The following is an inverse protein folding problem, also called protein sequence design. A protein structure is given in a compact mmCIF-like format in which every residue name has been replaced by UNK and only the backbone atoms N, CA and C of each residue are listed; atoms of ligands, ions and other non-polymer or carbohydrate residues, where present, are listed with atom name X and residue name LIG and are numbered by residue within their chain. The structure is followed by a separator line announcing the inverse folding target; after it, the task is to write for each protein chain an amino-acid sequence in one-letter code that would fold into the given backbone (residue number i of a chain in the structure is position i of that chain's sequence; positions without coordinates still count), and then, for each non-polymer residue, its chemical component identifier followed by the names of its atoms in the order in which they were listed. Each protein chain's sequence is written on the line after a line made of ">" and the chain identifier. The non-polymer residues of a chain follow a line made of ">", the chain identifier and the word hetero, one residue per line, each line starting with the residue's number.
data_IF_332446729277
#
_entry.id   IF_332446729277
#
_cell.length_a   1.000
_cell.length_b   1.000
_cell.length_c   1.000
_cell.angle_alpha   90.00
_cell.angle_beta   90.00
_cell.angle_gamma   90.00
#
_symmetry.space_group_name_H-M   'P 1'
#
loop_
_entity.id
_entity.type
_entity.pdbx_description
1 polymer ?
#
# COMPACT_ATOMS: atom_id res chain seq x y z
N UNK A 1 4.35 -14.87 11.18
CA UNK A 1 3.37 -13.87 11.39
C UNK A 1 3.46 -13.28 12.74
N UNK A 2 3.93 -11.80 12.44
CA UNK A 2 4.36 -11.14 13.29
C UNK A 2 3.24 -10.62 13.71
N UNK A 3 2.59 -10.63 14.98
CA UNK A 3 1.78 -10.54 16.14
C UNK A 3 0.98 -9.16 16.10
N UNK A 4 -0.14 -9.47 14.48
CA UNK A 4 -0.53 -8.57 14.22
C UNK A 4 -2.24 -8.08 15.42
N UNK A 5 -2.11 -9.03 16.14
CA UNK A 5 -2.80 -9.03 17.96
C UNK A 5 -2.43 -7.55 18.73
N UNK A 6 -1.54 -6.98 18.35
CA UNK A 6 -0.73 -5.99 18.80
C UNK A 6 -0.91 -4.68 18.15
N UNK A 7 -1.56 -4.42 17.04
CA UNK A 7 -1.57 -3.91 16.45
C UNK A 7 -3.05 -2.53 16.83
N UNK A 8 -2.34 -1.15 16.77
CA UNK A 8 -3.20 -0.47 17.51
C UNK A 8 -4.18 0.03 16.03
N UNK A 9 -5.13 0.35 16.34
CA UNK A 9 -6.17 1.10 15.23
C UNK A 9 -5.81 2.77 15.05
N UNK A 10 -5.43 3.12 14.05
CA UNK A 10 -5.38 4.85 13.85
C UNK A 10 -6.46 5.19 13.32
N UNK A 11 -7.03 4.86 12.62
CA UNK A 11 -8.31 5.43 11.87
C UNK A 11 -9.10 4.95 10.96
N UNK A 12 -10.06 5.19 10.23
CA UNK A 12 -10.35 5.06 8.85
C UNK A 12 -10.24 6.88 8.13
N UNK A 13 -10.49 6.36 6.35
CA UNK A 13 -10.63 7.52 5.52
C UNK A 13 -11.74 6.38 4.32
N UNK A 14 -12.78 7.61 3.83
CA UNK A 14 -13.47 7.42 2.77
C UNK A 14 -13.10 8.02 1.98
N UNK A 15 -13.25 7.35 0.74
CA UNK A 15 -12.94 7.65 -0.90
C UNK A 15 -13.85 7.06 -1.81
N UNK A 16 -14.08 8.45 -2.43
CA UNK A 16 -15.18 8.20 -3.77
C UNK A 16 -14.38 8.27 -4.52
N UNK A 17 -14.89 7.24 -6.10
CA UNK A 17 -14.15 6.77 -6.69
C UNK A 17 -15.08 6.05 -8.28
N UNK A 18 -14.35 5.77 -9.26
CA UNK A 18 -14.86 5.40 -10.23
C UNK A 18 -15.36 4.09 -10.25
N UNK A 19 -15.29 3.29 -10.96
CA UNK A 19 -15.59 1.74 -10.93
C UNK A 19 -14.72 1.36 -10.02
N UNK A 20 -15.35 0.63 -9.11
CA UNK A 20 -15.29 -0.71 -7.95
C UNK A 20 -13.85 -1.32 -8.38
N UNK A 21 -13.73 -2.38 -9.74
CA UNK A 21 -12.72 -2.68 -10.42
C UNK A 21 -11.47 -1.96 -10.94
N UNK A 22 -11.89 -0.70 -11.41
CA UNK A 22 -10.55 0.00 -12.18
C UNK A 22 -10.32 0.68 -10.78
N UNK A 23 -10.66 0.74 -9.28
CA UNK A 23 -10.18 1.47 -8.51
C UNK A 23 -9.29 -0.20 -8.21
N UNK A 24 -9.72 -1.43 -7.77
CA UNK A 24 -8.82 -2.02 -7.24
C UNK A 24 -7.77 -2.73 -8.52
N UNK A 25 -7.72 -2.30 -9.94
CA UNK A 25 -6.64 -2.41 -10.97
C UNK A 25 -5.80 -1.57 -10.37
N UNK A 26 -6.16 -0.29 -9.91
CA UNK A 26 -5.04 0.63 -9.73
C UNK A 26 -4.07 0.09 -8.96
N UNK A 27 -4.65 -0.84 -7.89
CA UNK A 27 -3.61 -1.61 -7.04
C UNK A 27 -2.48 -2.99 -7.59
N UNK A 28 -3.08 -3.28 -9.11
CA UNK A 28 -2.84 -4.41 -9.25
C UNK A 28 -1.53 -4.09 -9.83
N UNK A 29 -1.59 -2.72 -10.88
CA UNK A 29 -0.04 -2.51 -11.31
C UNK A 29 0.77 -1.31 -11.32
N UNK A 30 1.61 -1.03 -11.48
CA UNK A 30 2.52 0.24 -11.25
C UNK A 30 2.65 1.54 -12.29
N UNK A 31 2.25 0.91 -14.02
CA UNK A 31 2.33 1.80 -14.94
C UNK A 31 2.07 3.38 -14.38
N UNK A 32 0.79 3.46 -14.02
CA UNK A 32 0.10 4.89 -13.36
C UNK A 32 1.17 5.92 -12.89
N UNK A 33 1.81 4.96 -11.88
CA UNK A 33 2.75 5.65 -10.80
C UNK A 33 3.67 7.14 -11.42
N UNK A 34 4.10 6.82 -12.79
CA UNK A 34 4.75 8.46 -13.41
C UNK A 34 3.59 9.38 -13.38
N UNK A 35 3.01 9.01 -14.04
CA UNK A 35 1.27 9.63 -14.42
C UNK A 35 0.41 10.14 -13.02
N UNK A 36 0.36 9.59 -12.18
CA UNK A 36 -0.76 10.04 -11.28
C UNK A 36 0.14 10.27 -9.74
N UNK A 37 1.09 9.51 -9.86
CA UNK A 37 2.32 10.08 -8.69
C UNK A 37 3.45 10.42 -8.61
N UNK A 38 3.80 11.23 -9.63
CA UNK A 38 5.19 11.60 -9.79
C UNK A 38 6.11 12.31 -8.22
N UNK A 39 5.34 12.40 -7.69
CA UNK A 39 6.07 13.35 -6.54
C UNK A 39 6.01 12.63 -5.33
N UNK A 40 4.88 12.01 -5.32
CA UNK A 40 4.69 10.81 -4.52
C UNK A 40 5.23 9.16 -3.68
N UNK A 41 5.15 8.58 -5.24
CA UNK A 41 5.54 6.85 -5.23
C UNK A 41 6.75 6.87 -6.21
N UNK A 42 6.34 7.41 -7.35
CA UNK A 42 7.51 7.37 -8.51
C UNK A 42 9.24 7.94 -7.89
N UNK A 43 8.92 8.87 -7.37
CA UNK A 43 10.43 8.94 -6.38
C UNK A 43 11.01 7.30 -5.76
N UNK A 44 10.29 6.70 -5.45
CA UNK A 44 10.86 5.77 -4.85
C UNK A 44 10.52 4.39 -4.88
N UNK A 45 9.87 4.41 -5.79
CA UNK A 45 9.12 2.80 -6.80
C UNK A 45 9.78 2.61 -7.85
N UNK A 46 10.01 1.64 -8.54
CA UNK A 46 9.85 1.45 -10.33
C UNK A 46 8.62 1.14 -10.63
N UNK A 47 7.91 1.99 -11.81
CA UNK A 47 6.73 2.09 -12.08
C UNK A 47 6.73 0.61 -13.23
N UNK A 48 8.06 0.04 -13.61
CA UNK A 48 7.63 -0.96 -14.50
C UNK A 48 8.40 -2.16 -13.98
N UNK A 49 8.38 -2.37 -12.93
CA UNK A 49 9.49 -3.36 -12.12
C UNK A 49 8.62 -4.11 -11.37
N UNK A 50 7.73 -5.03 -11.63
CA UNK A 50 6.72 -5.57 -10.82
C UNK A 50 6.99 -7.08 -10.84
N UNK A 51 6.53 -7.79 -9.19
CA UNK A 51 6.65 -9.33 -9.34
C UNK A 51 4.87 -9.40 -9.29
N UNK A 52 4.72 -10.54 -9.59
CA UNK A 52 3.33 -11.46 -9.32
C UNK A 52 3.36 -12.75 -8.81
N UNK A 53 2.35 -12.87 -7.72
CA UNK A 53 2.05 -14.45 -7.05
C UNK A 53 0.53 -14.76 -6.53
N UNK A 54 0.13 -15.78 -7.76
CA UNK A 54 -1.26 -15.71 -7.69
C UNK A 54 -1.43 -17.13 -6.75
N UNK A 55 -2.56 -16.97 -6.09
CA UNK A 55 -2.80 -17.99 -4.83
C UNK A 55 -4.59 -18.24 -5.03
N UNK A 56 -4.60 -18.68 -6.04
CA UNK A 56 -6.19 -18.58 -6.39
C UNK A 56 -7.04 -17.28 -6.63
N UNK A 57 -7.81 -16.58 -6.18
CA UNK A 57 -8.53 -15.52 -6.91
C UNK A 57 -7.63 -14.25 -6.42
N UNK A 58 -6.24 -14.75 -5.21
CA UNK A 58 -6.04 -14.04 -4.69
C UNK A 58 -4.43 -13.64 -5.40
N UNK A 59 -3.79 -12.47 -4.95
CA UNK A 59 -2.47 -12.26 -5.49
C UNK A 59 -1.79 -11.16 -4.60
N UNK A 60 -0.37 -11.45 -4.63
CA UNK A 60 0.47 -10.68 -4.09
C UNK A 60 1.17 -10.03 -4.92
N UNK A 61 1.51 -8.79 -5.34
CA UNK A 61 2.12 -8.07 -6.19
C UNK A 61 3.32 -7.33 -5.15
N UNK A 62 4.45 -7.61 -6.13
CA UNK A 62 5.68 -7.14 -5.63
C UNK A 62 6.02 -5.75 -6.34
N UNK A 63 5.94 -4.23 -5.56
CA UNK A 63 6.93 -3.36 -6.71
C UNK A 63 8.18 -3.28 -6.07
N UNK A 64 8.90 -3.33 -6.89
CA UNK A 64 10.46 -3.08 -6.90
C UNK A 64 10.79 -1.21 -6.35
N UNK A 65 11.19 -1.18 -5.06
CA UNK A 65 11.64 0.10 -4.60
C UNK A 65 12.91 0.52 -5.14
N UNK A 66 13.45 1.82 -5.27
CA UNK A 66 14.48 1.95 -6.01
C UNK A 66 15.59 1.83 -4.91
N UNK A 67 15.66 1.61 -3.78
CA UNK A 67 16.72 1.33 -3.12
C UNK A 67 16.94 -0.08 -3.18
N UNK A 68 16.54 -0.93 -3.65
CA UNK A 68 16.97 -2.05 -4.37
C UNK A 68 18.52 -2.06 -4.92
N UNK A 69 18.46 -1.37 -5.89
CA UNK A 69 20.06 -0.49 -6.46
C UNK A 69 20.80 -1.06 -5.69
N UNK A 70 20.93 -0.50 -4.22
CA UNK A 70 21.41 -0.46 -3.19
C UNK A 70 22.20 -2.21 -2.46
N UNK A 71 21.25 -2.86 -2.94
CA UNK A 71 21.48 -4.70 -2.58
C UNK A 71 22.77 -4.77 -3.63
N UNK A 72 22.90 -4.45 -5.08
CA UNK A 72 23.67 -4.60 -5.65
C UNK A 72 25.41 -4.78 -4.97
N UNK A 73 25.42 -3.93 -4.31
CA UNK A 73 26.58 -3.31 -3.37
C UNK A 73 27.03 -4.89 -2.44
N UNK A 74 25.65 -5.60 -2.13
CA UNK A 74 25.99 -6.31 -1.17
C UNK A 74 26.64 -7.81 -1.42
N UNK A 75 27.03 -8.18 -0.63
CA UNK A 75 27.92 -9.38 -0.89
C UNK A 75 26.68 -10.63 -1.19
N UNK A 76 26.45 -11.86 -2.16
CA UNK A 76 25.40 -12.34 -2.03
C UNK A 76 25.08 -13.57 -1.04
N UNK A 77 26.02 -13.70 -0.14
CA UNK A 77 26.14 -14.54 1.37
C UNK A 77 25.33 -13.69 2.35
N UNK A 78 25.42 -12.41 2.05
CA UNK A 78 24.83 -11.19 3.10
C UNK A 78 23.68 -10.88 3.15
N UNK A 79 23.00 -10.62 1.44
CA UNK A 79 21.81 -10.21 1.05
C UNK A 79 20.21 -10.85 2.34
N UNK A 80 20.60 -11.93 2.74
CA UNK A 80 19.60 -12.09 3.81
C UNK A 80 19.59 -11.52 5.29
N UNK A 81 20.78 -10.76 5.65
CA UNK A 81 20.83 -10.35 6.81
C UNK A 81 20.49 -8.51 6.64
N UNK A 82 20.28 -8.10 4.95
CA UNK A 82 20.09 -6.62 4.57
C UNK A 82 18.96 -6.14 5.37
N UNK A 83 18.53 -4.74 5.19
CA UNK A 83 17.50 -4.24 6.19
C UNK A 83 16.88 -3.74 4.93
N UNK A 84 17.25 -3.15 3.81
CA UNK A 84 16.90 -2.30 3.19
C UNK A 84 15.70 -3.71 1.84
N UNK A 85 14.83 -3.15 2.12
CA UNK A 85 13.70 -4.12 1.01
C UNK A 85 13.79 -3.82 -0.37
N UNK A 86 13.59 -4.83 -1.11
CA UNK A 86 13.83 -5.20 -3.04
C UNK A 86 12.37 -4.62 -3.05
N UNK A 87 11.43 -5.28 -2.57
CA UNK A 87 10.12 -4.85 -2.42
C UNK A 87 8.99 -4.46 -1.77
N UNK A 88 8.00 -3.69 -2.11
CA UNK A 88 6.79 -3.41 -1.08
C UNK A 88 6.08 -3.87 -1.81
N UNK A 89 5.23 -5.15 -0.99
CA UNK A 89 4.56 -5.90 -1.19
C UNK A 89 2.75 -5.01 -0.93
N UNK A 90 2.15 -5.19 -1.73
CA UNK A 90 0.67 -5.19 -1.95
C UNK A 90 0.12 -6.89 -2.45
N UNK A 91 -1.09 -6.89 -1.06
CA UNK A 91 -1.83 -8.26 -0.86
C UNK A 91 -3.24 -7.87 -1.27
N UNK A 92 -3.74 -8.96 -2.33
CA UNK A 92 -5.17 -8.47 -2.74
C UNK A 92 -5.63 -9.52 -2.99
N UNK A 93 -7.05 -9.21 -1.97
CA UNK A 93 -8.06 -10.62 -1.45
C UNK A 93 -9.16 -10.05 -2.30
N UNK A 94 -9.32 -10.91 -3.61
CA UNK A 94 -10.47 -10.96 -3.90
C UNK A 94 -11.89 -11.41 -3.47
N UNK A 95 -12.89 -10.50 -3.76
CA UNK A 95 -12.94 -9.66 -4.99
C UNK A 95 -12.51 -7.67 -4.65
N UNK A 96 -12.43 -7.62 -3.49
CA UNK A 96 -12.49 -6.44 -3.45
C UNK A 96 -11.91 -5.68 -2.16
N UNK A 97 -10.81 -6.35 -1.75
CA UNK A 97 -9.64 -5.81 -0.68
C UNK A 97 -8.06 -5.67 -0.59
N UNK A 98 -7.91 -4.71 -0.32
CA UNK A 98 -6.27 -4.64 -0.85
C UNK A 98 -5.32 -4.09 0.43
N UNK A 99 -4.00 -5.02 1.07
CA UNK A 99 -3.70 -4.74 2.30
C UNK A 99 -2.28 -4.61 2.15
N UNK A 100 -1.87 -3.47 1.75
CA UNK A 100 -0.56 -2.58 2.21
C UNK A 100 0.14 -2.71 3.54
N UNK A 101 1.38 -3.20 3.74
CA UNK A 101 1.90 -3.95 4.83
C UNK A 101 3.51 -3.10 4.64
N UNK A 102 3.49 -1.70 5.56
CA UNK A 102 4.94 -1.24 5.51
C UNK A 102 5.34 -1.12 7.26
N UNK A 103 6.48 -0.51 6.97
CA UNK A 103 6.64 -0.96 8.71
C UNK A 103 5.95 -0.05 10.17
N UNK A 104 5.74 1.25 9.49
CA UNK A 104 4.93 1.91 10.50
C UNK A 104 3.53 1.69 10.38
N UNK A 105 3.28 1.99 9.30
CA UNK A 105 1.53 1.69 8.76
C UNK A 105 1.40 0.30 8.37
N UNK A 106 -0.02 0.08 8.32
CA UNK A 106 -0.98 -0.98 7.75
C UNK A 106 -2.27 -0.60 7.24
N UNK A 107 -2.08 -0.44 5.78
CA UNK A 107 -3.51 -0.32 5.29
C UNK A 107 -4.57 -1.31 4.71
N UNK A 108 -5.35 -1.20 5.01
CA UNK A 108 -6.41 -2.29 4.35
C UNK A 108 -7.32 -1.50 3.69
N UNK A 109 -7.87 -1.78 2.79
CA UNK A 109 -8.54 -0.87 1.65
C UNK A 109 -9.62 -1.81 1.35
N UNK A 110 -10.77 -1.58 1.38
CA UNK A 110 -12.26 -2.29 0.94
C UNK A 110 -13.24 -1.44 -0.15
N UNK A 111 -12.96 -1.99 -1.45
CA UNK A 111 -13.53 -1.23 -2.77
C UNK A 111 -14.59 -2.04 -2.45
N UNK A 112 -15.99 -0.77 -2.42
CA UNK A 112 -17.24 -1.26 -2.42
C UNK A 112 -17.89 -0.95 -3.61
N UNK A 113 -18.90 -1.53 -4.41
CA UNK A 113 -19.56 -1.12 -5.78
C UNK A 113 -20.53 -0.18 -5.06
N UNK A 114 -20.54 0.90 -5.84
CA UNK A 114 -21.82 2.76 -5.40
C UNK A 114 -22.83 1.82 -6.23
N UNK A 115 -23.99 2.83 -6.05
CA UNK A 115 -25.36 2.35 -6.58
C UNK A 115 -25.61 2.51 -8.34
N UNK A 116 -24.11 2.80 -8.72
CA UNK A 116 -23.96 2.73 -10.28
C UNK A 116 -22.62 2.59 -10.90
N UNK A 117 -22.73 1.42 -12.14
CA UNK A 117 -21.59 1.12 -12.59
C UNK A 117 -20.41 1.63 -12.40
N UNK A 118 -20.27 3.27 -12.53
CA UNK A 118 -19.15 4.37 -12.63
C UNK A 118 -18.77 4.43 -11.45
N UNK A 119 -19.40 3.85 -9.99
CA UNK A 119 -18.93 4.47 -8.77
C UNK A 119 -18.57 3.62 -7.90
N UNK A 120 -17.81 3.79 -6.99
CA UNK A 120 -17.45 2.77 -5.98
C UNK A 120 -17.21 3.90 -4.62
N UNK A 121 -17.32 3.03 -3.44
CA UNK A 121 -16.47 3.53 -1.87
C UNK A 121 -15.72 2.42 -1.77
N UNK A 122 -14.39 3.33 -1.53
CA UNK A 122 -13.09 2.63 -0.78
C UNK A 122 -12.91 3.15 0.85
N UNK A 123 -13.44 2.05 1.94
CA UNK A 123 -13.23 2.12 2.85
C UNK A 123 -11.48 2.05 3.48
N UNK A 124 -10.76 3.33 3.66
CA UNK A 124 -9.49 2.33 3.79
C UNK A 124 -9.25 2.50 5.65
N UNK A 125 -8.55 1.24 6.29
CA UNK A 125 -8.55 1.17 7.46
C UNK A 125 -7.13 1.65 7.76
N UNK A 126 -6.46 2.13 8.56
CA UNK A 126 -4.98 2.65 9.35
C UNK A 126 -4.95 1.75 10.07
N UNK A 127 -3.69 0.79 10.18
CA UNK A 127 -3.18 0.14 11.61
C UNK A 127 -1.80 0.43 11.76
N UNK A 128 -1.37 0.80 13.24
CA UNK A 128 0.13 0.79 13.49
C UNK A 128 0.56 -0.35 14.39
N UNK A 129 2.29 -0.77 14.26
CA UNK A 129 2.41 -2.03 15.28
C UNK A 129 2.46 -1.96 16.51
N UNK A 130 2.47 -0.39 17.11
CA UNK A 130 2.28 -0.17 18.50
C UNK A 130 1.98 0.69 18.67
N UNK A 131 0.94 1.11 20.23
CA UNK A 131 0.70 1.72 20.83
C UNK A 131 1.19 3.13 20.60
N UNK A 132 0.73 4.51 20.70
CA UNK A 132 1.24 5.50 20.33
C UNK A 132 2.03 6.29 21.47
N UNK A 133 3.38 6.54 21.46
CA UNK A 133 3.71 6.98 22.81
C UNK A 133 3.14 8.86 23.59
N UNK A 134 2.55 9.00 22.88
CA UNK A 134 2.39 10.28 23.43
C UNK A 134 1.52 10.66 22.33
N UNK A 135 0.40 12.00 22.55
CA UNK A 135 -0.23 13.12 21.60
C UNK A 135 0.43 13.63 20.15
N UNK A 136 1.36 13.56 19.99
CA UNK A 136 2.07 14.12 19.02
C UNK A 136 2.38 13.03 18.17
N UNK A 137 2.75 11.41 18.54
CA UNK A 137 2.82 10.78 18.18
C UNK A 137 1.70 10.14 17.17
N UNK A 138 0.59 10.27 17.83
CA UNK A 138 -0.75 9.95 17.24
C UNK A 138 -0.83 10.99 16.61
N UNK A 139 -0.41 12.07 16.41
CA UNK A 139 -1.29 13.30 15.48
C UNK A 139 -0.17 12.86 14.12
N UNK A 140 1.31 12.50 14.30
CA UNK A 140 1.65 12.30 13.37
C UNK A 140 1.17 11.18 12.35
N UNK A 141 0.92 9.88 13.05
CA UNK A 141 -0.21 8.89 12.56
C UNK A 141 -1.40 9.24 11.56
N UNK A 142 -2.15 9.78 12.35
CA UNK A 142 -3.03 10.59 11.18
C UNK A 142 -2.91 10.73 10.25
N UNK A 143 -1.57 11.92 10.22
CA UNK A 143 -1.43 12.76 8.98
C UNK A 143 -0.51 11.88 8.24
N UNK A 144 -0.47 10.68 8.62
CA UNK A 144 0.45 9.80 7.65
C UNK A 144 -0.81 9.34 6.77
N UNK A 145 -1.89 9.21 7.59
CA UNK A 145 -3.24 8.59 7.07
C UNK A 145 -3.72 8.91 5.95
N UNK A 146 -3.70 10.22 6.61
CA UNK A 146 -4.49 11.30 5.57
C UNK A 146 -3.19 11.70 4.48
N UNK A 147 -2.19 11.71 4.31
CA UNK A 147 -1.38 11.61 3.07
C UNK A 147 -1.50 9.96 2.24
N UNK A 148 -1.34 9.37 3.00
CA UNK A 148 -2.21 8.15 2.26
C UNK A 148 -3.36 7.63 1.43
N UNK A 149 -4.13 8.75 2.00
CA UNK A 149 -5.94 8.76 1.28
C UNK A 149 -5.53 9.85 0.26
N UNK A 150 -4.63 10.84 0.37
CA UNK A 150 -4.54 11.79 -0.71
C UNK A 150 -3.77 11.24 -2.06
N UNK A 151 -3.05 10.52 -1.41
CA UNK A 151 -1.73 10.12 -2.72
C UNK A 151 -3.04 8.80 -3.83
N UNK A 152 -4.19 8.00 -2.84
CA UNK A 152 -4.95 7.09 -3.36
C UNK A 152 -5.58 8.40 -4.10
N UNK A 153 -6.33 9.37 -3.71
CA UNK A 153 -7.50 10.53 -3.96
C UNK A 153 -6.82 11.21 -5.50
N UNK A 154 -5.54 11.35 -5.56
CA UNK A 154 -4.86 11.58 -6.77
C UNK A 154 -5.28 11.24 -8.03
N UNK A 155 -5.17 9.54 -7.84
CA UNK A 155 -6.51 8.91 -9.15
C UNK A 155 -7.88 9.65 -9.43
N UNK A 156 -7.91 9.86 -9.27
CA UNK A 156 -9.65 9.69 -9.26
C UNK A 156 -9.86 11.55 -9.23
#
# INVERSE_FOLDING_TARGET
>A
AKGMDQWTYVGNRVIHGPNWKVAYDGYLEGYHFKAAHPETIEPRTYSNVMEYDAHGPHLLVGFAAKTMMTLGEVEQNELWQHETRGYDFIRLFFPNVSIFVAPEITQVAQMIPGPGPLENTTITHFLHPKPPENDQNQAERIQMADWLRDVVQEEH
#
